data_IF_615418441462
#
_entry.id   IF_615418441462
#
_cell.length_a   1.000
_cell.length_b   1.000
_cell.length_c   1.000
_cell.angle_alpha   90.00
_cell.angle_beta   90.00
_cell.angle_gamma   90.00
#
_symmetry.space_group_name_H-M   'P 1'
#
loop_
_entity.id
_entity.type
_entity.pdbx_description
1 polymer ?
#
# COMPACT_ATOMS: atom_id res chain seq x y z
N UNK A 1 -23.86 -4.72 12.34
CA UNK A 1 -22.96 -3.84 12.69
C UNK A 1 -22.43 -2.70 11.28
N UNK A 2 -22.81 -1.82 10.94
CA UNK A 2 -21.75 -1.26 9.80
C UNK A 2 -20.48 -0.70 10.24
N UNK A 3 -19.49 -1.50 10.30
CA UNK A 3 -18.30 -0.97 10.78
C UNK A 3 -17.80 0.02 9.54
N UNK A 4 -17.98 1.35 9.13
CA UNK A 4 -17.99 2.68 8.60
C UNK A 4 -15.88 2.65 8.77
N UNK A 5 -15.25 2.72 8.12
CA UNK A 5 -14.39 2.93 7.31
C UNK A 5 -13.47 4.24 8.22
N UNK A 6 -12.20 3.99 9.03
CA UNK A 6 -11.41 5.46 9.48
C UNK A 6 -11.41 6.56 8.45
N UNK A 7 -11.24 7.58 8.72
CA UNK A 7 -11.40 8.53 7.89
C UNK A 7 -9.72 8.22 6.98
N UNK A 8 -8.93 7.94 7.08
CA UNK A 8 -7.74 7.42 6.89
C UNK A 8 -7.32 6.73 5.88
N UNK A 9 -7.97 5.28 5.98
CA UNK A 9 -8.77 4.42 4.96
C UNK A 9 -9.43 4.62 4.10
N UNK A 10 -10.30 5.76 4.17
CA UNK A 10 -11.27 5.97 2.91
C UNK A 10 -10.31 6.71 2.26
N UNK A 11 -9.68 7.61 3.21
CA UNK A 11 -8.74 8.62 1.99
C UNK A 11 -7.83 7.95 1.26
N UNK A 12 -7.07 6.93 1.86
CA UNK A 12 -6.07 6.44 0.97
C UNK A 12 -6.68 5.23 -0.59
N UNK A 13 -8.05 4.91 0.13
CA UNK A 13 -8.31 4.25 -0.69
C UNK A 13 -9.10 5.31 -1.83
N UNK A 14 -9.62 5.90 -1.81
CA UNK A 14 -9.91 6.69 -2.78
C UNK A 14 -8.74 6.94 -3.40
N UNK A 15 -7.64 7.58 -3.04
CA UNK A 15 -6.31 8.07 -4.02
C UNK A 15 -5.77 6.60 -4.63
N UNK A 16 -5.79 5.73 -3.60
CA UNK A 16 -5.11 4.67 -4.17
C UNK A 16 -6.07 4.25 -5.54
N UNK A 17 -7.21 3.73 -5.35
CA UNK A 17 -8.08 3.87 -6.48
C UNK A 17 -8.02 5.00 -7.91
N UNK A 18 -7.48 5.78 -7.80
CA UNK A 18 -7.73 6.89 -8.41
C UNK A 18 -6.29 6.71 -8.98
N UNK A 19 -5.20 6.20 -7.93
CA UNK A 19 -3.66 5.84 -9.00
C UNK A 19 -4.24 4.92 -9.78
N UNK A 20 -4.81 3.72 -9.48
CA UNK A 20 -5.11 2.78 -10.07
C UNK A 20 -5.76 2.24 -11.31
N UNK A 21 -6.59 3.38 -11.09
CA UNK A 21 -7.98 3.76 -12.54
C UNK A 21 -6.61 4.57 -13.50
N UNK A 22 -5.52 5.34 -13.14
CA UNK A 22 -4.71 5.86 -14.20
C UNK A 22 -3.55 4.66 -14.60
N UNK A 23 -3.48 3.40 -13.72
CA UNK A 23 -2.17 2.48 -13.98
C UNK A 23 -2.75 1.78 -15.07
N UNK A 24 -4.43 1.21 -14.54
CA UNK A 24 -4.60 0.54 -15.50
C UNK A 24 -5.39 0.91 -16.82
N UNK A 25 -5.72 2.16 -16.64
CA UNK A 25 -6.03 2.51 -18.25
C UNK A 25 -4.86 2.78 -19.36
N UNK A 26 -3.91 2.59 -18.35
CA UNK A 26 -2.29 2.85 -18.76
C UNK A 26 -1.80 1.44 -19.50
N UNK A 27 -2.24 0.52 -18.81
CA UNK A 27 -2.15 -0.93 -19.04
C UNK A 27 -3.28 -1.28 -20.57
N UNK A 28 -4.39 -1.00 -20.07
CA UNK A 28 -5.02 -1.34 -21.40
C UNK A 28 -5.28 -0.34 -22.59
N UNK A 29 -4.78 0.57 -22.35
CA UNK A 29 -4.31 1.73 -23.89
C UNK A 29 -3.45 0.95 -24.34
N UNK A 30 -2.05 0.62 -23.58
CA UNK A 30 -0.68 -0.07 -24.00
C UNK A 30 -1.46 -1.10 -24.93
N UNK A 31 -1.99 -2.05 -24.23
CA UNK A 31 -2.38 -3.66 -24.87
C UNK A 31 -3.65 -3.62 -25.38
N UNK A 32 -4.44 -2.66 -25.68
CA UNK A 32 -4.92 -2.42 -27.11
C UNK A 32 -4.20 -1.86 -28.40
N UNK A 33 -3.77 -0.34 -28.25
CA UNK A 33 -2.92 0.39 -29.31
C UNK A 33 -1.80 0.12 -29.49
N UNK A 34 -0.76 -0.32 -28.65
CA UNK A 34 0.90 -0.44 -28.58
C UNK A 34 0.97 0.88 -28.39
N UNK A 35 0.52 1.71 -27.71
CA UNK A 35 0.92 3.49 -26.86
C UNK A 35 0.53 3.29 -25.95
N UNK A 36 1.04 4.17 -24.86
CA UNK A 36 0.78 4.54 -23.91
C UNK A 36 -0.41 5.38 -23.37
N UNK A 37 -1.43 5.34 -22.37
CA UNK A 37 -1.59 6.27 -22.48
C UNK A 37 -1.39 8.08 -22.07
N UNK A 38 -2.11 9.25 -22.63
CA UNK A 38 -1.69 10.53 -21.86
C UNK A 38 -1.29 10.84 -21.02
N UNK A 39 -1.40 9.81 -19.75
CA UNK A 39 -1.45 9.92 -18.19
C UNK A 39 0.37 9.04 -18.21
N UNK A 40 0.99 8.33 -19.26
CA UNK A 40 2.36 7.94 -18.88
C UNK A 40 3.70 8.80 -19.09
N UNK A 41 4.46 8.54 -17.85
CA UNK A 41 5.50 9.27 -17.94
C UNK A 41 6.34 9.89 -18.73
N UNK A 42 5.96 9.06 -19.73
CA UNK A 42 7.59 9.27 -21.32
C UNK A 42 6.80 9.39 -22.29
N UNK A 43 5.60 9.99 -22.39
CA UNK A 43 5.09 9.90 -23.72
C UNK A 43 3.52 10.79 -23.79
N UNK A 44 3.30 10.84 -22.35
CA UNK A 44 1.64 11.71 -22.49
C UNK A 44 2.05 13.31 -22.35
N UNK A 45 0.43 13.65 -22.22
CA UNK A 45 0.57 15.63 -22.06
C UNK A 45 1.47 16.15 -20.83
N UNK A 46 1.94 16.76 -20.80
CA UNK A 46 2.71 17.11 -19.81
C UNK A 46 2.20 17.67 -18.58
N UNK A 47 0.65 18.28 -18.46
CA UNK A 47 -0.32 18.46 -17.74
C UNK A 47 -0.89 17.42 -16.94
N UNK A 48 -1.03 16.36 -17.82
CA UNK A 48 -1.57 14.84 -17.61
C UNK A 48 -0.92 14.43 -16.57
N UNK A 49 0.79 14.18 -17.25
CA UNK A 49 1.70 13.37 -16.17
C UNK A 49 2.39 14.23 -14.52
N UNK A 50 2.12 15.17 -14.70
CA UNK A 50 1.87 16.34 -13.65
C UNK A 50 0.93 15.70 -12.53
N UNK A 51 -0.23 16.08 -12.92
CA UNK A 51 -1.47 15.69 -12.59
C UNK A 51 -1.40 14.04 -11.93
N UNK A 52 -0.94 12.95 -12.73
CA UNK A 52 -0.65 11.77 -12.77
C UNK A 52 0.34 11.54 -11.55
N UNK A 53 1.50 12.77 -11.70
CA UNK A 53 2.67 12.29 -10.69
C UNK A 53 1.71 12.71 -9.09
N UNK A 54 0.62 14.06 -8.85
CA UNK A 54 0.41 14.31 -8.24
C UNK A 54 -0.53 13.10 -7.32
N UNK A 55 -1.32 12.81 -8.27
CA UNK A 55 -2.59 11.62 -7.70
C UNK A 55 -1.12 10.22 -7.49
N UNK A 56 -0.27 9.93 -7.95
CA UNK A 56 0.84 8.86 -7.30
C UNK A 56 0.96 9.16 -5.83
N UNK A 57 2.13 10.39 -5.51
CA UNK A 57 2.81 11.26 -4.55
C UNK A 57 1.37 11.12 -3.41
N UNK A 58 0.24 11.22 -3.36
CA UNK A 58 -0.83 11.65 -2.24
C UNK A 58 -1.07 10.19 -2.14
N UNK A 59 -1.54 9.29 -3.64
CA UNK A 59 -1.98 8.10 -3.06
C UNK A 59 -0.91 6.88 -1.97
N UNK A 60 0.59 7.79 -2.17
CA UNK A 60 1.33 7.29 -1.33
C UNK A 60 2.04 7.25 -0.43
N UNK A 61 1.65 8.84 -0.48
CA UNK A 61 1.37 9.40 1.55
C UNK A 61 0.76 9.17 1.98
N UNK A 62 -1.11 8.77 1.69
CA UNK A 62 -2.08 8.73 2.32
C UNK A 62 -1.86 6.68 3.16
N UNK A 63 -1.18 6.09 2.18
CA UNK A 63 -0.42 4.77 3.09
C UNK A 63 0.40 4.88 4.30
N UNK A 64 1.57 6.59 4.17
CA UNK A 64 1.91 6.23 5.41
C UNK A 64 1.14 6.73 5.92
N UNK A 65 0.29 7.48 5.92
CA UNK A 65 -0.57 7.66 7.01
C UNK A 65 -1.42 6.58 7.67
N UNK A 66 -1.93 5.52 7.33
CA UNK A 66 -2.53 4.41 7.37
C UNK A 66 -1.63 3.21 8.30
N UNK A 67 -0.53 3.44 7.75
CA UNK A 67 0.59 2.79 8.71
C UNK A 67 1.26 3.62 9.78
N UNK A 68 1.01 4.72 9.94
CA UNK A 68 1.67 5.71 10.81
C UNK A 68 -0.22 5.25 11.92
N UNK A 69 -0.96 5.63 11.56
CA UNK A 69 -2.49 5.39 12.29
C UNK A 69 -2.45 4.24 12.75
N UNK A 70 -2.18 3.19 12.41
CA UNK A 70 -2.80 1.54 12.69
C UNK A 70 -1.38 1.36 13.49
N UNK A 71 -0.77 2.05 14.32
CA UNK A 71 0.56 1.52 15.09
C UNK A 71 0.07 0.38 15.95
N UNK A 72 -0.67 0.48 16.96
CA UNK A 72 -1.33 -0.71 17.61
C UNK A 72 -2.00 -2.06 16.99
N UNK A 73 -2.16 -1.77 15.93
CA UNK A 73 -2.47 -3.15 14.76
C UNK A 73 -1.06 -3.50 14.59
N UNK A 74 -0.37 -2.91 14.66
CA UNK A 74 1.32 -3.35 14.43
C UNK A 74 1.74 -4.20 15.54
N UNK A 75 1.84 -3.11 16.80
CA UNK A 75 2.06 -3.66 17.87
C UNK A 75 2.22 -5.11 18.27
N UNK A 76 0.50 -5.42 17.96
CA UNK A 76 -0.08 -6.53 18.28
C UNK A 76 0.61 -7.73 17.61
N UNK A 77 1.04 -7.27 16.08
CA UNK A 77 1.42 -8.64 15.31
C UNK A 77 2.65 -8.40 15.70
N UNK A 78 3.26 -10.00 14.95
CA UNK A 78 4.63 -10.46 14.68
C UNK A 78 5.64 -9.61 14.80
N UNK A 79 7.00 -9.81 15.36
CA UNK A 79 8.43 -8.82 15.36
C UNK A 79 8.44 -8.92 13.82
N UNK A 80 8.16 -9.32 12.86
CA UNK A 80 8.49 -9.15 11.42
C UNK A 80 7.95 -8.03 10.72
N UNK A 81 6.30 -8.18 11.21
CA UNK A 81 5.57 -7.26 10.65
C UNK A 81 5.71 -5.91 11.11
N UNK A 82 6.14 -5.66 12.62
CA UNK A 82 6.36 -4.45 13.14
C UNK A 82 7.91 -3.89 12.31
N UNK A 83 8.85 -4.91 11.58
CA UNK A 83 10.28 -4.69 11.00
C UNK A 83 9.28 -4.23 9.44
N UNK A 84 8.50 -5.27 8.72
CA UNK A 84 8.18 -4.54 7.60
C UNK A 84 7.30 -3.04 7.64
N UNK A 85 6.69 -2.98 8.48
CA UNK A 85 5.51 -1.65 9.39
C UNK A 85 6.82 -0.17 8.68
N UNK A 86 7.96 -0.21 8.85
CA UNK A 86 8.98 1.22 9.30
C UNK A 86 9.79 0.82 8.06
N UNK A 87 9.70 -0.52 7.28
CA UNK A 87 10.37 -0.23 6.03
C UNK A 87 9.21 0.43 4.95
N UNK A 88 8.25 -0.35 5.39
CA UNK A 88 7.45 0.28 4.32
C UNK A 88 6.79 1.73 3.95
N UNK A 89 6.65 2.48 5.54
CA UNK A 89 6.59 3.52 5.98
C UNK A 89 7.72 4.41 5.29
N UNK A 90 9.14 3.99 5.43
CA UNK A 90 10.12 4.96 4.88
C UNK A 90 10.18 4.56 3.29
N UNK A 91 9.56 3.78 2.88
CA UNK A 91 9.35 3.31 1.16
C UNK A 91 8.53 4.04 0.32
N UNK A 92 7.07 4.30 1.20
CA UNK A 92 6.12 4.86 0.77
C UNK A 92 6.09 6.23 0.94
N UNK A 93 7.07 6.64 2.13
CA UNK A 93 7.25 8.09 2.46
C UNK A 93 8.41 8.49 1.31
N UNK A 94 9.35 8.00 1.17
CA UNK A 94 10.13 7.95 -0.14
C UNK A 94 9.58 8.34 -1.23
N UNK A 95 8.92 7.49 -1.92
CA UNK A 95 8.03 7.49 -3.03
C UNK A 95 7.56 8.56 -3.15
N UNK A 96 6.30 8.64 -2.10
CA UNK A 96 5.41 9.58 -2.29
C UNK A 96 5.78 11.23 -2.40
N UNK A 97 6.74 11.54 -2.28
CA UNK A 97 7.78 12.97 -1.86
C UNK A 97 8.56 12.94 -2.94
N UNK A 98 9.09 11.84 -3.51
CA UNK A 98 9.54 11.63 -4.51
C UNK A 98 9.07 12.43 -6.14
N UNK A 99 7.91 11.96 -5.62
CA UNK A 99 6.60 11.64 -6.80
C UNK A 99 6.07 13.84 -7.11
N UNK A 100 5.77 13.99 -5.67
CA UNK A 100 5.53 15.15 -5.81
C UNK A 100 6.61 15.96 -6.00
N UNK A 101 7.61 15.67 -5.48
CA UNK A 101 8.71 17.16 -5.67
C UNK A 101 10.00 16.79 -6.09
N UNK A 102 10.32 15.96 -6.84
CA UNK A 102 11.07 15.77 -7.60
C UNK A 102 10.51 15.23 -9.03
N UNK A 103 9.69 14.46 -9.46
CA UNK A 103 9.18 14.00 -11.09
C UNK A 103 8.23 15.24 -11.19
N UNK A 104 7.45 15.71 -10.38
CA UNK A 104 6.64 16.44 -10.79
C UNK A 104 7.38 18.13 -11.50
N UNK A 105 8.41 18.48 -10.67
CA UNK A 105 9.64 19.52 -11.42
C UNK A 105 10.63 19.31 -11.75
N UNK A 106 10.84 17.71 -12.49
CA UNK A 106 11.60 16.98 -13.65
C UNK A 106 11.50 17.87 -14.72
N UNK A 107 10.29 18.31 -15.32
CA UNK A 107 10.07 18.77 -16.84
C UNK A 107 10.52 20.20 -16.61
N UNK A 108 10.66 20.91 -15.57
CA UNK A 108 11.25 22.28 -15.55
C UNK A 108 12.77 22.56 -15.14
N UNK A 109 13.57 21.42 -14.57
CA UNK A 109 14.88 21.76 -14.22
C UNK A 109 15.73 20.85 -15.32
N UNK A 110 15.45 19.86 -16.69
CA UNK A 110 16.31 18.85 -17.06
C UNK A 110 16.11 19.34 -18.73
N UNK A 111 16.56 20.97 -18.59
CA UNK A 111 17.41 21.07 -19.84
C UNK A 111 19.07 20.87 -20.18
N UNK A 112 18.98 20.22 -20.94
CA UNK A 112 20.66 19.45 -20.61
C UNK A 112 21.39 18.66 -19.94
N UNK A 113 20.97 17.85 -18.77
CA UNK A 113 22.10 17.22 -18.04
C UNK A 113 21.41 15.57 -18.17
N UNK A 114 21.92 15.01 -18.70
CA UNK A 114 21.52 13.10 -18.70
C UNK A 114 21.72 12.41 -17.32
N UNK A 115 23.02 12.77 -17.16
CA UNK A 115 23.69 12.20 -16.22
C UNK A 115 23.41 11.62 -14.64
N UNK A 116 22.68 12.78 -14.03
CA UNK A 116 22.00 12.34 -12.54
C UNK A 116 20.55 11.13 -12.93
N UNK A 117 20.13 11.70 -13.45
CA UNK A 117 18.60 10.74 -13.87
C UNK A 117 18.38 9.20 -13.77
N UNK A 118 19.69 8.42 -14.52
CA UNK A 118 20.04 7.19 -14.74
C UNK A 118 19.81 6.43 -12.96
N UNK A 119 20.70 7.09 -12.46
CA UNK A 119 20.33 6.80 -10.80
C UNK A 119 19.48 6.90 -10.32
N UNK A 120 18.80 8.07 -10.35
CA UNK A 120 17.09 8.38 -9.50
C UNK A 120 16.48 7.52 -10.45
N UNK A 121 16.46 7.08 -11.71
CA UNK A 121 15.48 5.78 -11.58
C UNK A 121 16.00 4.51 -11.50
N UNK A 122 16.99 3.96 -11.32
CA UNK A 122 17.17 3.01 -10.36
C UNK A 122 17.03 3.05 -9.04
N UNK A 123 16.90 4.11 -8.37
CA UNK A 123 16.19 4.14 -6.73
C UNK A 123 15.25 4.09 -7.12
N UNK A 124 13.99 4.95 -7.90
CA UNK A 124 12.79 4.56 -8.08
C UNK A 124 12.33 3.40 -8.05
N UNK A 125 12.93 2.45 -8.85
CA UNK A 125 12.77 0.91 -9.03
C UNK A 125 12.96 0.21 -7.99
N UNK A 126 14.25 0.35 -6.98
CA UNK A 126 14.43 -0.10 -5.97
C UNK A 126 13.54 0.18 -5.12
N UNK A 127 12.61 1.52 -4.91
CA UNK A 127 12.40 1.43 -3.67
C UNK A 127 10.83 0.85 -3.60
N UNK A 128 10.28 0.88 -5.62
CA UNK A 128 9.28 0.11 -6.09
C UNK A 128 9.11 -1.30 -5.83
N UNK A 129 10.56 -1.97 -6.03
CA UNK A 129 10.59 -3.34 -5.53
C UNK A 129 10.47 -3.71 -4.01
N UNK A 130 11.17 -2.56 -2.89
CA UNK A 130 10.80 -3.15 -1.63
C UNK A 130 9.33 -2.60 -1.22
N UNK A 131 8.63 -1.56 -1.59
CA UNK A 131 7.43 -1.89 -1.82
C UNK A 131 6.60 -2.99 -2.00
N UNK A 132 6.89 -3.77 -3.05
CA UNK A 132 5.70 -4.76 -3.75
C UNK A 132 6.38 -5.98 -2.90
N UNK A 133 7.34 -5.81 -2.51
CA UNK A 133 8.34 -7.36 -1.68
C UNK A 133 7.74 -7.39 -0.30
N UNK A 134 7.95 -5.95 0.21
CA UNK A 134 7.70 -5.99 1.47
C UNK A 134 5.96 -5.46 1.72
N UNK A 135 5.24 -5.25 1.34
CA UNK A 135 3.92 -5.93 1.43
C UNK A 135 3.45 -6.96 0.49
N UNK A 136 4.21 -8.12 -0.14
CA UNK A 136 3.98 -9.25 0.02
C UNK A 136 4.42 -10.40 0.97
N UNK A 137 5.21 -10.01 1.71
CA UNK A 137 5.99 -10.45 2.59
C UNK A 137 5.10 -9.60 3.93
N UNK A 138 4.57 -8.74 3.91
CA UNK A 138 3.57 -8.39 5.36
C UNK A 138 2.43 -9.47 5.36
N UNK A 139 1.37 -9.51 4.13
CA UNK A 139 0.68 -10.62 3.40
C UNK A 139 0.91 -11.76 3.81
N UNK A 140 1.96 -12.36 3.84
CA UNK A 140 2.53 -13.76 4.31
C UNK A 140 2.78 -13.53 6.30
N UNK A 141 2.99 -12.69 6.51
CA UNK A 141 3.29 -12.60 8.06
C UNK A 141 1.87 -12.58 8.56
N UNK A 142 0.92 -12.66 7.80
CA UNK A 142 -0.34 -12.42 8.46
C UNK A 142 -1.13 -13.30 8.12
N UNK A 143 -0.66 -14.47 7.88
CA UNK A 143 -1.60 -15.44 7.23
C UNK A 143 -2.14 -15.97 8.26
N UNK A 144 -1.52 -16.43 9.49
CA UNK A 144 -1.76 -17.21 10.83
C UNK A 144 -2.89 -16.90 11.63
N UNK A 145 -2.43 -14.86 12.12
CA UNK A 145 -3.17 -14.64 13.16
C UNK A 145 -3.71 -13.45 12.66
N UNK A 146 -3.46 -13.01 12.02
CA UNK A 146 -4.13 -11.58 10.73
C UNK A 146 -4.76 -10.58 11.72
N UNK A 147 -3.78 -10.06 12.05
CA UNK A 147 -4.02 -8.81 13.30
C UNK A 147 -4.34 -7.71 12.59
N UNK A 148 -3.62 -7.99 11.12
CA UNK A 148 -4.07 -6.42 10.39
C UNK A 148 -5.29 -6.86 9.38
N UNK A 149 -5.93 -7.34 9.72
CA UNK A 149 -7.44 -7.38 9.34
C UNK A 149 -7.53 -7.73 7.98
N UNK A 150 -8.55 -7.12 7.02
CA UNK A 150 -8.91 -7.54 5.82
C UNK A 150 -7.28 -7.07 4.74
N UNK A 151 -7.08 -5.94 5.26
CA UNK A 151 -5.80 -5.13 4.19
C UNK A 151 -4.65 -6.54 4.04
N UNK A 152 -4.27 -7.35 5.30
CA UNK A 152 -3.24 -8.05 5.54
C UNK A 152 -3.29 -9.45 4.24
N UNK A 153 -4.72 -9.56 4.11
CA UNK A 153 -5.36 -11.22 3.57
C UNK A 153 -5.17 -10.42 2.06
N UNK A 154 -5.47 -9.32 1.66
CA UNK A 154 -5.31 -8.38 0.09
C UNK A 154 -4.04 -8.43 -0.36
N UNK A 155 -3.53 -8.57 0.73
CA UNK A 155 -2.07 -8.09 0.05
C UNK A 155 -1.39 -10.10 -0.28
N UNK A 156 -2.03 -10.74 0.46
CA UNK A 156 -1.24 -11.73 -0.40
C UNK A 156 -1.75 -12.36 -2.34
N UNK A 157 -2.48 -11.32 -2.29
CA UNK A 157 -2.94 -11.09 -4.21
C UNK A 157 -1.73 -10.48 -4.67
N UNK A 158 -0.76 -10.18 -3.88
CA UNK A 158 0.44 -9.56 -4.83
C UNK A 158 1.11 -10.46 -5.43
N UNK A 159 1.38 -11.66 -4.99
CA UNK A 159 1.86 -13.00 -5.77
C UNK A 159 1.45 -13.18 -6.90
N UNK A 160 -0.03 -13.21 -7.06
CA UNK A 160 -0.90 -13.58 -8.66
C UNK A 160 -0.51 -12.90 -9.25
N UNK A 161 -0.20 -11.20 -8.74
CA UNK A 161 -0.78 -10.41 -9.25
C UNK A 161 1.08 -10.19 -10.09
N UNK A 162 1.90 -10.54 -9.32
CA UNK A 162 3.52 -10.67 -10.26
C UNK A 162 3.10 -11.38 -10.96
N UNK A 163 2.78 -12.96 -10.79
CA UNK A 163 2.96 -14.03 -11.87
C UNK A 163 1.90 -13.59 -12.90
N UNK A 164 1.05 -13.01 -12.56
CA UNK A 164 0.25 -12.39 -13.77
C UNK A 164 1.41 -11.46 -14.73
N UNK A 165 1.90 -10.74 -14.32
CA UNK A 165 3.08 -9.94 -15.07
C UNK A 165 3.97 -10.55 -15.71
N UNK A 166 4.37 -11.53 -15.18
CA UNK A 166 5.54 -12.36 -15.67
C UNK A 166 4.93 -13.47 -16.99
N UNK A 167 3.38 -14.03 -16.67
CA UNK A 167 3.25 -14.68 -17.68
C UNK A 167 2.59 -13.53 -19.09
N UNK A 168 1.77 -12.27 -18.83
CA UNK A 168 1.71 -11.64 -19.66
C UNK A 168 3.34 -11.13 -20.20
N UNK A 169 3.92 -10.71 -19.93
CA UNK A 169 5.45 -10.43 -20.07
C UNK A 169 5.79 -11.71 -21.46
N UNK A 170 5.38 -12.53 -21.26
CA UNK A 170 5.97 -14.14 -21.48
C UNK A 170 5.13 -14.24 -23.04
N UNK A 171 3.94 -14.39 -22.93
CA UNK A 171 2.88 -14.16 -23.89
C UNK A 171 1.82 -13.16 -24.74
N UNK A 172 1.76 -11.82 -24.20
CA UNK A 172 1.28 -10.59 -24.26
C UNK A 172 1.82 -9.49 -23.73
N UNK A 173 3.38 -9.23 -24.23
CA UNK A 173 4.08 -8.30 -23.97
C UNK A 173 3.59 -6.82 -23.60
N UNK A 174 2.80 -6.33 -24.69
CA UNK A 174 2.35 -5.17 -24.28
C UNK A 174 0.91 -4.83 -23.63
N UNK A 175 0.31 -6.11 -23.21
CA UNK A 175 -0.41 -6.18 -21.65
C UNK A 175 0.71 -6.16 -20.52
N UNK A 176 1.68 -6.19 -20.17
CA UNK A 176 2.77 -6.47 -18.39
C UNK A 176 2.74 -5.25 -18.51
N UNK A 177 2.32 -5.12 -17.50
CA UNK A 177 2.38 -3.76 -16.63
C UNK A 177 1.92 -3.63 -15.26
N UNK A 178 3.08 -2.72 -14.32
CA UNK A 178 2.92 -2.84 -13.30
C UNK A 178 2.18 -2.09 -12.31
N UNK A 179 1.25 -1.91 -12.70
CA UNK A 179 -0.40 -1.64 -12.33
C UNK A 179 -1.23 -2.35 -11.61
N UNK A 180 -1.05 -3.63 -12.40
CA UNK A 180 -1.64 -4.64 -11.55
C UNK A 180 -1.30 -5.04 -10.20
N UNK A 181 0.20 -4.74 -10.22
CA UNK A 181 0.24 -4.85 -8.90
C UNK A 181 0.07 -3.97 -7.36
N UNK A 182 0.53 -2.81 -8.52
CA UNK A 182 0.47 -1.19 -7.55
C UNK A 182 -1.47 -1.05 -6.94
N UNK A 183 -1.96 -2.06 -7.90
CA UNK A 183 -3.97 -2.37 -7.65
C UNK A 183 -3.55 -2.89 -6.51
N UNK A 184 -3.42 -3.64 -6.06
CA UNK A 184 -3.26 -4.65 -5.45
C UNK A 184 -2.77 -4.34 -3.97
N UNK A 185 -1.93 -3.46 -4.24
CA UNK A 185 -0.47 -2.65 -2.82
C UNK A 185 -1.33 -1.89 -2.20
N UNK A 186 -2.04 -0.98 -3.47
CA UNK A 186 -2.68 0.33 -2.87
C UNK A 186 -4.08 0.04 -2.35
N UNK A 187 -4.77 -0.85 -2.70
CA UNK A 187 -5.82 -1.44 -1.75
C UNK A 187 -5.77 -2.12 -0.53
N UNK A 188 -4.91 -3.38 -0.69
CA UNK A 188 -4.36 -4.41 0.52
C UNK A 188 -3.67 -3.43 1.87
N UNK A 189 -2.78 -2.51 1.25
CA UNK A 189 -2.34 -1.17 2.07
C UNK A 189 -3.22 -0.52 2.94
N UNK A 190 -4.05 0.35 2.15
CA UNK A 190 -5.19 1.70 2.76
C UNK A 190 -6.28 0.33 3.49
N UNK A 191 -6.55 -0.88 3.53
CA UNK A 191 -7.22 -1.52 4.27
C UNK A 191 -6.44 -2.10 5.61
N UNK A 192 -5.10 -1.98 5.90
CA UNK A 192 -4.63 -2.50 6.78
C UNK A 192 -5.07 -2.26 8.43
N UNK A 193 -5.27 -3.00 9.04
CA UNK A 193 -5.95 -2.94 10.80
C UNK A 193 -7.57 -2.40 10.22
N UNK A 194 -8.09 -2.39 8.73
CA UNK A 194 -9.94 -2.79 8.66
C UNK A 194 -10.45 -4.21 8.95
N UNK A 195 -10.92 -3.92 10.21
CA UNK A 195 -11.40 -4.71 10.93
C UNK A 195 -10.78 -5.78 11.71
N UNK A 196 -10.01 -5.19 12.31
CA UNK A 196 -9.15 -6.04 13.38
C UNK A 196 -10.11 -6.36 14.45
N UNK A 197 -9.90 -7.36 15.09
CA UNK A 197 -10.62 -7.42 16.52
C UNK A 197 -10.09 -6.79 17.38
N UNK A 198 -10.48 -5.23 17.86
CA UNK A 198 -9.75 -5.22 19.11
C UNK A 198 -10.24 -6.16 20.65
N UNK A 199 -9.56 -6.57 20.95
CA UNK A 199 -10.07 -7.68 21.81
C UNK A 199 -9.63 -6.22 22.74
N UNK A 200 -11.03 -5.65 23.43
CA UNK A 200 -10.93 -4.87 24.31
C UNK A 200 -9.96 -5.82 25.70
N UNK A 201 -9.04 -4.43 26.56
CA UNK A 201 -8.62 -5.37 27.79
C UNK A 201 -9.90 -4.96 28.88
N UNK A 202 -10.96 -5.00 28.80
CA UNK A 202 -11.72 -4.55 30.01
C UNK A 202 -12.79 -5.45 30.74
N UNK A 203 -12.52 -6.24 30.13
CA UNK A 203 -13.71 -7.47 30.89
C UNK A 203 -13.10 -8.78 31.50
N UNK A 204 -11.98 -8.64 31.93
CA UNK A 204 -11.22 -9.96 32.68
C UNK A 204 -10.74 -9.52 34.08
N UNK A 205 -11.22 -8.82 34.82
CA UNK A 205 -11.10 -8.15 36.15
C UNK A 205 -12.21 -7.82 37.19
N UNK A 206 -12.95 -7.88 36.44
CA UNK A 206 -14.72 -7.96 37.37
C UNK A 206 -15.34 -9.12 37.73
N UNK A 207 -14.65 -10.55 37.05
CA UNK A 207 -15.37 -11.78 37.43
C UNK A 207 -14.82 -12.56 38.80
N UNK A 208 -13.21 -11.87 39.19
CA UNK A 208 -12.76 -12.29 39.71
C UNK A 208 -12.97 -11.78 41.47
N UNK A 209 -13.68 -10.67 41.89
CA UNK A 209 -14.04 -10.37 43.02
C UNK A 209 -15.63 -10.92 43.42
N UNK A 210 -16.55 -11.59 42.76
CA UNK A 210 -17.60 -11.62 43.48
C UNK A 210 -17.72 -13.13 44.01
N UNK A 211 -16.86 -14.43 43.89
CA UNK A 211 -17.07 -15.51 44.18
C UNK A 211 -16.02 -15.88 45.42
N UNK A 212 -15.73 -14.97 46.63
CA UNK A 212 -14.88 -14.98 47.50
C UNK A 212 -15.73 -14.90 49.04
N UNK A 213 -16.96 -14.58 48.93
CA UNK A 213 -17.60 -14.00 50.07
C UNK A 213 -19.12 -14.97 50.20
N UNK A 214 -18.87 -16.28 50.10
CA UNK A 214 -20.18 -16.83 50.00
C UNK A 214 -19.60 -18.09 51.25
N UNK A 215 -20.09 -18.45 52.44
CA UNK A 215 -19.92 -19.19 53.24
C UNK A 215 -19.18 -19.54 54.54
N UNK A 216 -19.68 -18.53 55.91
CA UNK A 216 -19.30 -18.95 57.19
C UNK A 216 -20.20 -20.11 57.57
N UNK A 217 -19.99 -20.75 58.68
CA UNK A 217 -20.32 -20.35 59.84
C UNK A 217 -19.55 -20.99 61.30
N UNK A 218 -19.34 -20.28 62.10
CA UNK A 218 -18.72 -21.11 63.29
C UNK A 218 -19.29 -22.39 63.85
N UNK A 219 -18.42 -22.80 64.51
CA UNK A 219 -18.64 -23.53 66.19
C UNK A 219 -17.37 -24.08 66.59
#
# INVERSE_FOLDING_TARGET
MRTSLRPWHRAALIFNLGLSAIALNDAVTHGLTGHYSAAAATSGNSAVIVASLVVHGLAYLAIVVVLWCEADAFRAANRFARGLRWTLLVAFGFMGLAMLFVETWRPAVVEGVESPWVVWELIGTAALAVVVLGSCLLGFAMLRTNPLGVGGRVLLGVLPAVALILVLAAVAPDWSHPGYVEFVVGVGMSLLGAGASTQSPLTSNSQRSTGAYAGAPEK
#
